data_IF_053410927034
#
_entry.id   IF_053410927034
#
_cell.length_a   1.000
_cell.length_b   1.000
_cell.length_c   1.000
_cell.angle_alpha   90.00
_cell.angle_beta   90.00
_cell.angle_gamma   90.00
#
_symmetry.space_group_name_H-M   'P 1'
#
loop_
_entity.id
_entity.type
_entity.pdbx_description
1 polymer ?
#
# COMPACT_ATOMS: atom_id res chain seq x y z
N UNK A 1 -23.96 28.10 14.20
CA UNK A 1 -24.30 27.36 13.41
C UNK A 1 -24.48 25.95 12.55
N UNK A 2 -23.78 25.51 11.70
CA UNK A 2 -23.95 24.09 11.60
C UNK A 2 -22.69 23.66 11.70
N UNK A 3 -22.76 22.47 12.94
CA UNK A 3 -21.00 22.00 12.66
C UNK A 3 -20.29 21.67 11.48
N UNK A 4 -19.00 21.85 11.68
CA UNK A 4 -18.06 21.63 10.52
C UNK A 4 -18.08 20.17 9.99
N UNK A 5 -17.52 19.52 10.87
CA UNK A 5 -17.95 17.75 10.94
C UNK A 5 -19.04 17.33 10.29
N UNK A 6 -20.27 17.62 11.01
CA UNK A 6 -21.82 17.57 10.16
C UNK A 6 -21.26 17.36 8.79
N UNK A 7 -21.65 18.76 8.44
CA UNK A 7 -20.81 19.38 7.12
C UNK A 7 -20.60 18.52 6.37
N UNK A 8 -19.13 18.30 6.96
CA UNK A 8 -18.15 17.09 6.30
C UNK A 8 -19.23 15.96 5.80
N UNK A 9 -19.39 15.05 7.03
CA UNK A 9 -20.13 14.08 7.01
C UNK A 9 -21.43 14.23 6.05
N UNK A 10 -21.81 15.17 5.95
CA UNK A 10 -23.63 15.64 4.79
C UNK A 10 -23.11 15.33 3.29
N UNK A 11 -21.41 16.03 3.32
CA UNK A 11 -21.13 16.38 1.72
C UNK A 11 -20.18 15.46 0.91
N UNK A 12 -19.19 14.72 1.86
CA UNK A 12 -18.26 14.09 1.32
C UNK A 12 -18.55 12.79 0.68
N UNK A 13 -17.50 12.53 0.11
CA UNK A 13 -17.78 11.77 -1.55
C UNK A 13 -17.95 10.35 -0.51
N UNK A 14 -19.00 9.42 -0.99
CA UNK A 14 -19.59 8.25 -0.41
C UNK A 14 -19.33 7.11 -1.64
N UNK A 15 -18.73 5.72 -0.73
CA UNK A 15 -18.89 4.89 -1.50
C UNK A 15 -19.81 4.84 -2.87
N UNK A 16 -19.22 4.45 -4.09
CA UNK A 16 -19.75 3.70 -5.36
C UNK A 16 -20.05 5.66 -6.03
N UNK A 17 -19.74 6.28 -5.30
CA UNK A 17 -19.68 7.98 -6.28
C UNK A 17 -18.94 8.09 -6.91
N UNK A 18 -18.76 9.06 -7.43
CA UNK A 18 -17.10 9.83 -8.43
C UNK A 18 -17.24 10.75 -8.57
N UNK A 19 -16.56 11.97 -9.34
CA UNK A 19 -16.45 13.05 -8.95
C UNK A 19 -15.69 13.61 -10.22
N UNK A 20 -16.29 15.02 -11.09
CA UNK A 20 -16.08 15.28 -12.30
C UNK A 20 -14.32 15.43 -12.37
N UNK A 21 -14.04 16.03 -10.70
CA UNK A 21 -12.13 16.52 -11.27
C UNK A 21 -11.79 15.05 -11.46
N UNK A 22 -11.93 14.16 -11.09
CA UNK A 22 -11.02 12.98 -11.97
C UNK A 22 -10.52 12.84 -13.39
N UNK A 23 -11.26 13.16 -13.74
CA UNK A 23 -10.99 13.08 -15.43
C UNK A 23 -10.45 14.90 -15.94
N UNK A 24 -10.36 15.81 -14.88
CA UNK A 24 -9.41 16.50 -14.87
C UNK A 24 -8.07 16.97 -14.71
N UNK A 25 -8.30 15.80 -13.88
CA UNK A 25 -6.66 15.33 -13.11
C UNK A 25 -5.68 14.36 -13.96
N UNK A 26 -5.78 14.56 -14.92
CA UNK A 26 -5.37 13.87 -15.96
C UNK A 26 -3.93 14.36 -16.51
N UNK A 27 -2.75 13.95 -16.20
CA UNK A 27 -1.55 14.49 -16.78
C UNK A 27 -0.95 14.55 -18.31
N UNK A 28 -1.08 15.50 -19.39
CA UNK A 28 -0.78 15.53 -20.88
C UNK A 28 -2.09 15.04 -21.93
N UNK A 29 -3.01 14.62 -20.65
CA UNK A 29 -3.94 13.58 -21.57
C UNK A 29 -5.44 14.08 -20.51
N UNK A 30 -6.46 13.84 -20.82
CA UNK A 30 -7.60 14.36 -19.85
C UNK A 30 -7.39 12.60 -18.53
N UNK A 31 -7.67 12.86 -17.59
CA UNK A 31 -7.93 12.12 -16.66
C UNK A 31 -8.91 10.92 -16.55
N UNK A 32 -9.20 10.21 -15.80
CA UNK A 32 -9.85 8.58 -15.79
C UNK A 32 -11.04 9.00 -14.86
N UNK A 33 -12.29 8.79 -15.21
CA UNK A 33 -13.54 8.54 -14.49
C UNK A 33 -13.12 7.47 -13.66
N UNK A 34 -13.70 7.53 -12.28
CA UNK A 34 -13.38 6.68 -10.96
C UNK A 34 -14.59 6.73 -10.17
N UNK A 35 -14.74 5.35 -10.13
CA UNK A 35 -15.59 5.42 -8.62
C UNK A 35 -14.67 5.26 -7.19
N UNK A 36 -14.96 5.18 -6.16
CA UNK A 36 -14.65 5.10 -5.04
C UNK A 36 -15.33 3.67 -4.79
N UNK A 37 -14.55 3.01 -4.24
CA UNK A 37 -14.32 1.68 -3.92
C UNK A 37 -14.30 1.03 -2.19
N UNK A 38 -14.02 2.41 -1.86
CA UNK A 38 -13.78 2.26 -0.33
C UNK A 38 -13.68 3.80 -0.01
N UNK A 39 -14.73 4.33 1.20
CA UNK A 39 -14.46 5.17 1.92
C UNK A 39 -14.65 5.37 3.36
N UNK A 40 -13.98 5.47 4.27
CA UNK A 40 -14.22 5.60 5.76
C UNK A 40 -14.08 6.77 6.70
N UNK A 41 -13.85 7.78 5.86
CA UNK A 41 -13.65 8.83 6.27
C UNK A 41 -14.69 9.55 7.14
N UNK A 42 -15.88 8.83 7.23
CA UNK A 42 -16.88 9.32 7.83
C UNK A 42 -16.23 8.72 9.64
N UNK A 43 -16.01 7.81 9.41
CA UNK A 43 -15.47 7.18 10.40
C UNK A 43 -13.92 7.71 11.03
N UNK A 44 -13.01 8.49 10.03
CA UNK A 44 -12.30 8.86 10.61
C UNK A 44 -12.29 10.29 11.08
N UNK A 45 -13.54 11.09 10.42
CA UNK A 45 -13.73 12.41 10.98
C UNK A 45 -14.30 11.51 12.68
N UNK A 46 -14.93 10.81 12.77
CA UNK A 46 -15.51 10.41 14.59
C UNK A 46 -14.62 9.92 15.18
N UNK A 47 -13.32 9.20 14.84
CA UNK A 47 -12.35 9.27 15.81
C UNK A 47 -11.50 10.08 16.19
N UNK A 48 -11.26 11.02 14.92
CA UNK A 48 -10.51 12.03 15.12
C UNK A 48 -10.86 13.34 15.95
N UNK A 49 -12.24 13.30 15.36
CA UNK A 49 -13.14 14.15 16.68
C UNK A 49 -13.41 13.70 18.19
N UNK A 50 -13.29 12.73 18.69
CA UNK A 50 -13.26 12.28 19.64
C UNK A 50 -11.70 12.03 20.54
N UNK A 51 -10.91 12.15 19.91
CA UNK A 51 -9.21 11.87 19.98
C UNK A 51 -8.74 13.25 19.96
N UNK A 52 -9.47 14.36 20.04
CA UNK A 52 -9.27 15.83 19.90
C UNK A 52 -10.06 16.18 21.18
N UNK A 53 -11.39 15.69 21.42
CA UNK A 53 -11.80 16.05 22.44
C UNK A 53 -13.17 17.58 21.82
N UNK A 54 -13.58 17.43 20.28
CA UNK A 54 -13.97 18.22 19.56
C UNK A 54 -14.70 19.06 20.15
N UNK A 55 -16.19 18.28 20.43
CA UNK A 55 -17.01 18.92 21.17
C UNK A 55 -17.08 19.57 22.32
N UNK A 56 -16.21 19.08 23.17
CA UNK A 56 -15.82 19.82 24.38
C UNK A 56 -14.66 21.37 24.12
N UNK A 57 -14.46 21.34 23.09
CA UNK A 57 -13.57 22.29 22.77
C UNK A 57 -14.27 23.25 22.01
N UNK A 58 -14.64 23.15 20.77
CA UNK A 58 -15.38 23.90 19.68
C UNK A 58 -16.07 24.80 20.46
N UNK A 59 -16.03 26.34 19.75
CA UNK A 59 -16.86 27.09 20.09
C UNK A 59 -16.77 27.79 22.08
N UNK A 60 -15.77 26.99 22.69
CA UNK A 60 -15.48 27.81 23.66
C UNK A 60 -14.45 28.83 23.28
N UNK A 61 -14.58 29.72 24.18
CA UNK A 61 -13.07 30.45 24.49
C UNK A 61 -12.61 30.02 25.60
N UNK A 62 -11.10 28.80 25.53
CA UNK A 62 -10.53 28.37 26.10
C UNK A 62 -9.04 29.24 26.07
N UNK A 63 -8.51 28.87 27.30
CA UNK A 63 -7.42 29.86 27.42
C UNK A 63 -6.75 30.83 28.77
N UNK A 64 -5.38 30.55 29.14
CA UNK A 64 -5.10 30.21 30.39
C UNK A 64 -4.61 31.75 30.10
N UNK A 65 -4.49 32.78 29.65
CA UNK A 65 -3.84 34.00 30.09
C UNK A 65 -4.42 35.05 29.39
N UNK A 66 -4.14 36.43 30.01
CA UNK A 66 -4.46 37.88 29.62
C UNK A 66 -4.77 37.85 27.91
N UNK A 67 -3.24 37.37 27.30
CA UNK A 67 -3.76 37.55 25.57
C UNK A 67 -3.25 36.44 24.76
N UNK A 68 -3.99 34.99 25.75
CA UNK A 68 -3.63 33.41 24.84
C UNK A 68 -5.49 32.89 24.78
N UNK A 69 -5.14 33.09 23.71
CA UNK A 69 -6.65 32.17 22.95
C UNK A 69 -6.22 31.13 22.21
N UNK A 70 -6.80 29.90 22.37
CA UNK A 70 -6.85 28.40 22.32
C UNK A 70 -8.27 28.21 21.04
N UNK A 71 -8.25 27.61 20.33
CA UNK A 71 -9.01 27.16 19.07
C UNK A 71 -8.81 26.20 19.00
N UNK A 72 -9.51 25.09 17.83
CA UNK A 72 -9.67 23.83 17.74
C UNK A 72 -10.05 23.84 16.03
N UNK A 73 -8.85 23.17 14.91
CA UNK A 73 -9.36 23.51 14.05
C UNK A 73 -9.80 22.20 13.06
N UNK A 74 -10.20 22.09 12.09
CA UNK A 74 -10.53 20.14 11.75
C UNK A 74 -9.82 20.55 9.84
N UNK A 75 -9.24 19.67 8.88
CA UNK A 75 -9.41 19.82 7.69
C UNK A 75 -9.63 18.50 7.19
N UNK A 76 -10.24 18.16 6.16
CA UNK A 76 -10.34 16.78 5.76
C UNK A 76 -9.80 16.94 3.98
N UNK A 77 -9.34 15.75 3.49
CA UNK A 77 -8.72 15.55 2.22
C UNK A 77 -8.83 14.28 1.82
N UNK A 78 -8.60 13.77 0.22
CA UNK A 78 -8.41 13.24 -0.53
C UNK A 78 -7.53 13.38 -1.11
N UNK A 79 -6.09 12.26 -1.22
CA UNK A 79 -5.35 12.11 -2.29
C UNK A 79 -5.45 10.72 -3.26
N UNK A 80 -5.16 11.17 -4.76
CA UNK A 80 -4.86 10.02 -5.72
C UNK A 80 -3.56 9.20 -5.48
N UNK A 81 -3.50 8.19 -5.33
CA UNK A 81 -2.32 7.43 -5.59
C UNK A 81 -1.32 6.41 -6.89
N UNK A 82 -0.70 7.65 -7.62
CA UNK A 82 -0.70 7.33 -8.79
C UNK A 82 -1.23 7.93 -9.90
N UNK A 83 -0.59 8.35 -10.81
CA UNK A 83 -1.40 8.42 -12.57
C UNK A 83 -1.93 7.43 -13.21
N UNK A 84 -3.74 7.51 -13.29
CA UNK A 84 -3.83 6.30 -14.31
C UNK A 84 -3.42 6.28 -15.47
N UNK A 85 -3.13 5.12 -16.60
CA UNK A 85 -2.40 4.89 -17.56
C UNK A 85 -1.13 5.89 -18.10
N UNK A 86 -0.68 6.04 -17.06
CA UNK A 86 0.84 6.83 -17.01
C UNK A 86 1.74 6.10 -16.11
N UNK A 87 1.58 6.02 -15.14
CA UNK A 87 2.06 5.82 -14.18
C UNK A 87 2.45 3.95 -14.45
N UNK A 88 3.73 3.44 -14.70
CA UNK A 88 4.21 2.41 -14.83
C UNK A 88 5.35 1.64 -13.58
N UNK A 89 5.36 0.95 -13.22
CA UNK A 89 6.20 0.34 -12.17
C UNK A 89 6.27 -1.41 -12.68
N UNK A 90 7.34 -2.05 -12.69
CA UNK A 90 7.46 -3.46 -12.97
C UNK A 90 8.11 -4.19 -11.80
N UNK A 91 8.63 -5.29 -11.88
CA UNK A 91 9.27 -6.20 -10.70
C UNK A 91 9.85 -7.56 -11.56
N UNK A 92 11.12 -7.56 -11.59
CA UNK A 92 11.64 -9.17 -11.81
C UNK A 92 11.81 -9.94 -10.80
N UNK A 93 11.82 -11.14 -10.77
CA UNK A 93 12.10 -12.08 -9.45
C UNK A 93 12.62 -13.19 -10.05
N UNK A 94 13.46 -13.86 -8.97
CA UNK A 94 14.03 -15.09 -9.61
C UNK A 94 14.22 -16.13 -8.22
N UNK A 95 13.67 -17.43 -8.48
CA UNK A 95 14.09 -18.84 -7.08
C UNK A 95 15.79 -18.82 -6.94
N UNK A 96 16.16 -18.85 -5.46
CA UNK A 96 17.49 -19.74 -5.58
C UNK A 96 17.54 -21.48 -4.53
N UNK A 97 18.44 -21.74 -4.70
CA UNK A 97 18.12 -23.36 -4.81
C UNK A 97 17.65 -23.11 -2.99
N UNK A 98 17.77 -21.99 -2.16
CA UNK A 98 17.66 -22.48 -0.69
C UNK A 98 16.21 -21.97 -0.40
N UNK A 99 15.36 -21.48 -1.66
CA UNK A 99 13.98 -21.33 -1.41
C UNK A 99 14.30 -19.92 -1.05
N UNK A 100 14.58 -18.86 -1.46
CA UNK A 100 14.79 -17.25 -1.03
C UNK A 100 14.95 -16.90 -2.70
N UNK A 101 14.41 -15.64 -2.75
CA UNK A 101 13.95 -15.11 -3.70
C UNK A 101 15.13 -13.67 -3.81
N UNK A 102 15.40 -13.54 -5.20
CA UNK A 102 15.92 -12.06 -5.88
C UNK A 102 14.92 -11.36 -5.90
N UNK A 103 14.48 -9.83 -5.74
CA UNK A 103 13.64 -9.03 -5.92
C UNK A 103 14.23 -8.04 -6.62
N UNK A 104 13.84 -7.37 -7.99
CA UNK A 104 14.43 -6.53 -8.38
C UNK A 104 13.93 -5.50 -9.06
N UNK A 105 12.71 -4.73 -8.45
CA UNK A 105 12.39 -3.50 -8.54
C UNK A 105 13.23 -1.85 -9.15
N UNK A 106 12.42 -1.23 -10.08
CA UNK A 106 12.75 0.09 -10.14
C UNK A 106 12.52 1.15 -9.05
N UNK A 107 11.82 0.65 -7.81
CA UNK A 107 10.93 1.49 -7.11
C UNK A 107 12.26 1.82 -6.03
N UNK A 108 11.83 3.24 -5.91
CA UNK A 108 13.15 4.10 -4.89
C UNK A 108 12.16 4.48 -3.94
N UNK A 109 13.44 3.85 -2.60
CA UNK A 109 13.35 3.92 -1.23
C UNK A 109 13.67 5.42 -0.73
N UNK A 110 13.09 6.51 -0.30
CA UNK A 110 13.41 7.78 -0.09
C UNK A 110 13.20 7.63 1.25
N UNK A 111 13.47 6.55 2.45
CA UNK A 111 12.59 6.45 3.61
C UNK A 111 11.63 6.16 4.00
N UNK A 112 10.56 5.88 3.09
CA UNK A 112 9.67 5.46 3.57
C UNK A 112 8.91 4.07 3.38
N UNK A 113 10.09 3.17 3.58
CA UNK A 113 10.26 1.85 3.39
C UNK A 113 9.66 1.02 2.39
N UNK A 114 9.95 1.40 1.30
CA UNK A 114 8.93 0.37 -0.09
C UNK A 114 9.96 -0.45 -0.23
N UNK A 115 11.11 -0.51 0.35
CA UNK A 115 11.98 -2.15 0.02
C UNK A 115 11.27 -3.03 0.79
N UNK A 116 10.74 -2.92 2.33
CA UNK A 116 10.39 -3.82 2.97
C UNK A 116 9.01 -3.89 2.43
N UNK A 117 7.89 -3.05 2.21
CA UNK A 117 6.39 -3.38 1.88
C UNK A 117 6.69 -4.03 0.54
N UNK A 118 7.64 -4.13 0.04
CA UNK A 118 7.94 -4.63 -1.78
C UNK A 118 7.92 -6.09 -1.45
N UNK A 119 8.93 -6.49 0.03
CA UNK A 119 9.53 -7.38 -0.18
C UNK A 119 8.21 -8.26 0.75
N UNK A 120 7.57 -7.76 1.81
CA UNK A 120 6.25 -8.25 2.44
C UNK A 120 5.19 -8.64 1.51
N UNK A 121 5.00 -7.85 0.34
CA UNK A 121 3.62 -8.41 -0.44
C UNK A 121 4.65 -9.62 -1.25
N UNK A 122 5.57 -9.72 -2.00
CA UNK A 122 5.88 -10.81 -2.06
C UNK A 122 6.34 -12.14 -1.53
N UNK A 123 6.46 -11.60 -0.03
CA UNK A 123 6.63 -12.79 1.21
C UNK A 123 5.07 -13.34 1.22
N UNK A 124 4.32 -12.37 1.12
CA UNK A 124 2.75 -12.66 1.43
C UNK A 124 1.84 -14.01 -0.06
N UNK A 125 2.26 -13.56 -0.51
CA UNK A 125 2.08 -13.76 -2.11
C UNK A 125 2.62 -15.43 -1.82
N UNK A 126 3.77 -15.95 -1.70
CA UNK A 126 4.67 -16.60 -1.88
C UNK A 126 4.52 -17.58 -0.62
N UNK A 127 4.15 -17.30 0.73
CA UNK A 127 4.14 -17.71 1.71
C UNK A 127 5.68 -17.95 2.65
N UNK A 128 6.32 -17.08 2.58
CA UNK A 128 7.56 -17.41 2.60
C UNK A 128 7.84 -16.04 3.91
N UNK A 129 8.95 -16.50 5.26
CA UNK A 129 9.16 -15.29 5.72
C UNK A 129 9.79 -13.80 4.91
N UNK A 130 9.91 -12.62 5.00
CA UNK A 130 10.21 -11.62 4.14
C UNK A 130 12.13 -11.67 4.54
N UNK A 131 12.66 -12.44 5.29
CA UNK A 131 13.97 -12.69 5.04
C UNK A 131 14.35 -13.50 3.68
N UNK A 132 13.35 -14.09 3.24
CA UNK A 132 13.65 -15.04 2.14
C UNK A 132 13.59 -14.02 0.58
N UNK A 133 13.04 -12.71 1.08
CA UNK A 133 13.11 -11.84 -0.13
C UNK A 133 14.31 -10.83 -0.02
N UNK A 134 15.41 -10.90 -0.73
CA UNK A 134 16.26 -10.12 -1.13
C UNK A 134 16.10 -8.88 -2.18
N UNK A 135 15.79 -7.91 -1.88
CA UNK A 135 15.26 -7.02 -2.59
C UNK A 135 16.74 -6.07 -3.16
N UNK A 136 16.92 -6.20 -4.40
CA UNK A 136 17.46 -5.27 -4.91
C UNK A 136 17.00 -3.96 -6.09
N UNK A 137 16.97 -2.61 -5.36
CA UNK A 137 16.04 -1.63 -5.52
C UNK A 137 17.02 -0.43 -6.51
N UNK A 138 16.81 0.08 -7.46
CA UNK A 138 17.27 1.52 -7.88
C UNK A 138 18.24 1.39 -8.75
N UNK A 139 18.56 0.30 -8.75
CA UNK A 139 19.96 -0.09 -10.08
C UNK A 139 19.28 0.57 -11.00
N UNK A 140 19.55 1.43 -12.12
CA UNK A 140 18.75 1.37 -13.34
C UNK A 140 19.64 0.20 -14.69
N UNK A 141 20.71 0.23 -13.79
CA UNK A 141 21.46 -1.01 -15.18
C UNK A 141 20.77 -2.66 -14.53
N UNK A 142 20.01 -2.43 -13.43
CA UNK A 142 19.94 -4.44 -13.67
C UNK A 142 18.33 -4.10 -12.82
N UNK A 143 17.95 -3.15 -12.78
CA UNK A 143 16.39 -3.14 -12.39
C UNK A 143 15.52 -2.84 -13.11
N UNK A 144 13.87 -3.48 -13.90
CA UNK A 144 13.45 -3.08 -14.52
C UNK A 144 12.52 -1.33 -14.13
N UNK A 145 12.23 -1.02 -15.34
CA UNK A 145 11.61 0.56 -15.24
C UNK A 145 10.87 0.78 -14.24
N UNK A 146 10.68 1.70 -13.55
CA UNK A 146 9.69 2.10 -12.73
C UNK A 146 9.72 3.68 -13.19
N UNK A 147 8.30 4.34 -12.69
CA UNK A 147 8.99 5.62 -12.67
C UNK A 147 9.06 6.71 -11.60
N UNK A 148 9.19 5.50 -10.25
CA UNK A 148 10.04 6.46 -9.34
C UNK A 148 8.88 6.47 -8.01
N UNK A 149 9.40 6.59 -7.27
CA UNK A 149 8.62 7.15 -5.80
C UNK A 149 8.22 8.97 -5.83
N UNK A 150 6.95 9.02 -6.55
CA UNK A 150 6.27 10.03 -6.10
C UNK A 150 4.63 10.11 -6.10
N UNK A 151 3.75 10.80 -5.66
CA UNK A 151 2.25 10.93 -5.98
C UNK A 151 2.02 9.85 -4.88
N UNK A 152 2.34 9.16 -4.34
CA UNK A 152 2.20 8.12 -3.31
C UNK A 152 1.70 6.67 -3.93
N UNK A 153 2.14 6.84 -5.18
CA UNK A 153 2.47 5.70 -6.30
C UNK A 153 2.92 4.30 -5.88
N UNK A 154 3.86 4.40 -5.10
CA UNK A 154 4.74 3.03 -4.87
C UNK A 154 4.02 1.70 -4.77
N UNK A 155 3.14 1.74 -2.97
CA UNK A 155 2.65 0.28 -3.29
C UNK A 155 1.52 -0.01 -4.08
N UNK A 156 0.59 0.71 -4.69
CA UNK A 156 -0.21 0.83 -5.16
C UNK A 156 0.20 -0.08 -7.15
N UNK A 157 1.37 0.70 -7.50
CA UNK A 157 1.58 0.36 -8.76
C UNK A 157 2.99 0.09 -8.66
N UNK A 158 3.97 0.27 -8.03
CA UNK A 158 5.57 -1.02 -8.25
C UNK A 158 4.55 -2.36 -7.33
N UNK A 159 3.76 -2.02 -5.90
CA UNK A 159 3.53 -3.40 -5.06
C UNK A 159 2.70 -4.43 -6.17
N UNK A 160 1.86 -3.44 -6.89
CA UNK A 160 0.91 -4.56 -7.70
C UNK A 160 1.68 -5.01 -8.86
N UNK A 161 2.78 -4.82 -9.16
CA UNK A 161 3.93 -5.40 -10.13
C UNK A 161 4.86 -6.74 -9.09
N UNK A 162 5.01 -6.10 -8.51
CA UNK A 162 5.58 -7.33 -7.19
C UNK A 162 4.43 -8.49 -7.32
N UNK A 163 3.54 -8.12 -6.98
CA UNK A 163 1.82 -9.11 -6.40
C UNK A 163 1.90 -9.91 -7.81
N UNK A 164 1.88 -9.38 -8.71
CA UNK A 164 2.25 -10.37 -10.23
C UNK A 164 3.05 -11.10 -10.47
N UNK A 165 4.27 -10.46 -10.33
CA UNK A 165 5.46 -11.09 -10.31
C UNK A 165 5.92 -12.29 -9.38
N UNK A 166 5.29 -12.23 -8.38
CA UNK A 166 5.49 -13.31 -7.36
C UNK A 166 4.28 -14.51 -7.46
N UNK A 167 2.73 -13.97 -7.96
CA UNK A 167 1.56 -14.79 -8.51
C UNK A 167 2.23 -15.89 -9.69
N UNK A 168 3.21 -15.39 -10.63
CA UNK A 168 3.51 -15.87 -12.05
C UNK A 168 4.64 -17.21 -11.17
N UNK A 169 5.98 -16.34 -9.95
CA UNK A 169 6.42 -17.66 -9.69
C UNK A 169 5.94 -18.39 -9.18
N UNK A 170 4.96 -18.07 -8.14
CA UNK A 170 4.10 -19.34 -7.30
C UNK A 170 3.57 -20.44 -8.71
N UNK A 171 2.86 -20.07 -9.77
CA UNK A 171 2.30 -20.94 -10.26
C UNK A 171 3.62 -21.92 -11.36
N UNK A 172 4.61 -21.03 -11.16
CA UNK A 172 5.43 -21.54 -11.86
C UNK A 172 6.28 -23.48 -10.94
N UNK A 173 6.02 -22.22 -9.50
CA UNK A 173 6.69 -23.35 -8.55
C UNK A 173 5.45 -24.52 -8.31
N UNK A 174 3.95 -24.39 -8.56
CA UNK A 174 3.46 -25.01 -8.36
C UNK A 174 3.45 -26.31 -9.67
N UNK A 175 3.51 -25.68 -10.72
CA UNK A 175 3.90 -26.87 -12.01
C UNK A 175 4.86 -27.89 -11.98
N UNK A 176 5.70 -27.06 -11.34
CA UNK A 176 7.21 -28.21 -10.96
C UNK A 176 6.82 -29.23 -9.82
N UNK A 177 5.66 -28.61 -8.74
CA UNK A 177 5.53 -29.62 -7.45
C UNK A 177 4.40 -30.95 -7.72
N UNK A 178 4.05 -30.33 -9.09
CA UNK A 178 2.70 -31.15 -10.04
C UNK A 178 3.60 -32.45 -10.21
N UNK A 179 4.38 -32.36 -10.52
CA UNK A 179 5.55 -33.31 -11.42
C UNK A 179 6.36 -33.81 -10.07
N UNK A 180 6.74 -33.44 -9.04
CA UNK A 180 7.15 -34.53 -8.13
C UNK A 180 5.74 -34.89 -7.19
N UNK A 181 4.74 -34.20 -7.08
CA UNK A 181 3.81 -35.05 -6.22
C UNK A 181 3.26 -35.86 -6.50
N UNK A 182 2.77 -35.84 -7.97
CA UNK A 182 1.95 -36.57 -8.96
C UNK A 182 0.49 -36.31 -8.56
N UNK A 183 -0.06 -35.04 -8.08
CA UNK A 183 -1.49 -34.27 -7.94
C UNK A 183 -1.67 -33.32 -9.04
N UNK A 184 -2.98 -33.07 -9.06
CA UNK A 184 -3.38 -32.12 -9.93
C UNK A 184 -3.35 -30.54 -9.36
N UNK A 185 -2.97 -29.70 -10.15
CA UNK A 185 -2.33 -27.98 -9.80
C UNK A 185 -3.30 -27.57 -9.08
N UNK A 186 -4.62 -27.59 -9.17
CA UNK A 186 -5.91 -26.84 -8.45
C UNK A 186 -5.82 -27.10 -7.60
N UNK A 187 -5.45 -28.32 -7.10
CA UNK A 187 -5.72 -29.16 -5.10
C UNK A 187 -4.29 -28.93 -4.73
N UNK A 188 -2.88 -28.61 -4.73
CA UNK A 188 -1.88 -27.81 -4.72
C UNK A 188 -1.91 -26.58 -4.05
N UNK A 189 -1.62 -26.63 -2.18
CA UNK A 189 -1.90 -25.28 -1.94
C UNK A 189 -0.07 -25.20 -1.10
N UNK A 190 -0.44 -23.42 -1.33
CA UNK A 190 1.02 -23.13 -0.60
C UNK A 190 1.50 -23.11 0.88
N UNK A 191 2.01 -23.63 1.78
CA UNK A 191 2.04 -23.32 2.75
C UNK A 191 3.59 -23.25 3.39
N UNK A 192 4.08 -21.89 4.33
CA UNK A 192 5.24 -22.35 5.09
C UNK A 192 6.31 -22.57 3.94
N UNK A 193 6.63 -21.94 2.93
CA UNK A 193 7.98 -22.46 1.95
C UNK A 193 7.55 -23.87 1.30
N UNK A 194 6.39 -24.73 1.75
CA UNK A 194 6.24 -25.98 1.07
C UNK A 194 4.19 -25.58 -0.16
N UNK A 195 5.24 -26.58 -1.08
CA UNK A 195 3.74 -27.01 -1.85
C UNK A 195 2.99 -28.30 -0.97
N UNK A 196 1.83 -28.26 -0.53
CA UNK A 196 1.22 -28.77 0.13
C UNK A 196 -0.18 -29.66 -0.51
N UNK A 197 -0.10 -31.04 -1.03
CA UNK A 197 -1.45 -31.82 -1.58
C UNK A 197 -2.02 -31.83 -0.16
N UNK A 198 -3.04 -31.40 0.03
CA UNK A 198 -4.15 -31.73 1.43
C UNK A 198 -5.16 -33.30 1.04
N UNK A 199 -5.18 -33.78 -0.37
CA UNK A 199 -5.53 -35.23 -0.44
C UNK A 199 -4.66 -36.21 -0.12
N UNK A 200 -3.21 -36.29 -0.43
CA UNK A 200 -2.58 -37.41 -0.45
C UNK A 200 -1.78 -36.96 1.21
N UNK A 201 -1.59 -35.60 1.66
CA UNK A 201 -0.76 -35.09 3.01
C UNK A 201 0.73 -35.36 2.46
N UNK A 202 0.85 -35.10 1.47
CA UNK A 202 2.56 -34.98 0.85
C UNK A 202 2.77 -33.69 0.34
N UNK A 203 3.97 -33.12 0.98
CA UNK A 203 4.70 -31.40 0.45
C UNK A 203 5.71 -32.17 -0.12
N UNK A 204 5.91 -31.25 -1.07
CA UNK A 204 8.21 -30.46 -1.06
C UNK A 204 8.13 -29.03 -1.21
N UNK A 205 9.20 -29.07 -0.47
CA UNK A 205 9.89 -27.74 0.01
C UNK A 205 10.51 -27.12 -1.40
N UNK A 206 10.22 -25.92 -1.24
CA UNK A 206 10.48 -24.89 -2.75
C UNK A 206 12.12 -25.27 -3.02
N UNK A 207 12.79 -25.20 -1.97
CA UNK A 207 14.78 -25.84 -2.30
C UNK A 207 14.19 -27.02 -2.91
N UNK A 208 13.39 -28.24 -2.27
CA UNK A 208 13.45 -29.22 -3.72
C UNK A 208 12.63 -29.20 -4.92
N UNK A 209 12.15 -28.08 -4.82
CA UNK A 209 11.45 -28.11 -6.44
C UNK A 209 12.00 -27.00 -7.19
N UNK A 210 13.24 -26.78 -6.28
CA UNK A 210 14.19 -25.70 -7.44
C UNK A 210 15.40 -26.65 -7.88
N UNK A 211 15.56 -27.44 -7.32
CA UNK A 211 16.75 -28.15 -7.44
C UNK A 211 16.11 -29.16 -8.38
N UNK A 212 14.96 -29.63 -7.87
CA UNK A 212 14.27 -30.70 -9.45
C UNK A 212 14.12 -30.04 -10.94
N UNK A 213 13.47 -28.75 -10.80
CA UNK A 213 13.59 -28.17 -11.56
C UNK A 213 14.78 -27.42 -12.39
N UNK A 214 15.72 -26.94 -11.64
CA UNK A 214 17.16 -27.27 -12.61
C UNK A 214 18.12 -28.07 -13.06
N UNK A 215 17.98 -29.34 -12.18
CA UNK A 215 18.88 -29.99 -12.38
C UNK A 215 18.39 -31.62 -12.85
N UNK A 216 16.68 -31.79 -12.98
CA UNK A 216 16.09 -32.89 -12.82
C UNK A 216 15.12 -32.89 -14.52
N UNK A 217 14.37 -31.95 -14.37
CA UNK A 217 13.29 -31.64 -15.05
C UNK A 217 13.50 -30.46 -15.75
N UNK A 218 13.52 -30.52 -16.82
CA UNK A 218 13.55 -29.28 -17.98
C UNK A 218 14.70 -28.08 -17.87
N UNK A 219 15.72 -28.34 -16.63
CA UNK A 219 16.85 -27.29 -16.57
C UNK A 219 17.00 -26.49 -16.89
N UNK A 220 15.31 -25.98 -16.20
CA UNK A 220 14.72 -24.40 -16.07
C UNK A 220 14.94 -23.95 -14.34
N UNK A 221 15.41 -22.68 -15.01
CA UNK A 221 15.45 -21.49 -13.54
C UNK A 221 14.05 -21.06 -13.17
N UNK A 222 13.26 -20.95 -11.69
CA UNK A 222 11.88 -20.26 -11.73
C UNK A 222 12.23 -19.42 -11.55
N UNK A 223 12.02 -17.80 -12.60
CA UNK A 223 11.62 -16.31 -12.70
C UNK A 223 10.74 -15.97 -13.17
N UNK A 224 10.53 -14.61 -13.03
CA UNK A 224 9.36 -13.95 -13.79
C UNK A 224 9.94 -12.48 -14.22
N UNK A 225 8.96 -11.66 -14.82
CA UNK A 225 8.97 -10.52 -14.74
C UNK A 225 7.34 -10.19 -15.09
N UNK A 226 6.86 -9.27 -14.93
CA UNK A 226 5.59 -8.49 -14.49
C UNK A 226 5.62 -6.96 -14.67
N UNK A 227 4.72 -6.48 -15.27
CA UNK A 227 4.41 -4.76 -15.32
C UNK A 227 2.99 -4.27 -15.01
N UNK A 228 2.88 -3.42 -14.12
CA UNK A 228 1.64 -3.16 -13.59
C UNK A 228 1.83 -1.27 -14.70
N UNK A 229 0.04 -1.09 -15.03
CA UNK A 229 0.05 0.34 -15.64
C UNK A 229 -1.09 0.52 -14.53
N UNK A 230 -1.49 0.97 -13.87
CA UNK A 230 -3.03 1.20 -13.00
C UNK A 230 -3.87 2.16 -13.75
N UNK A 231 -5.07 1.75 -14.09
CA UNK A 231 -6.05 2.13 -14.57
C UNK A 231 -6.96 3.23 -13.71
N UNK A 232 -6.76 3.13 -12.51
CA UNK A 232 -7.53 3.90 -11.79
C UNK A 232 -6.53 4.35 -10.38
N UNK A 233 -6.78 5.62 -9.86
CA UNK A 233 -5.72 5.97 -8.97
C UNK A 233 -6.88 6.08 -7.14
N UNK A 234 -6.10 4.74 -6.75
CA UNK A 234 -7.89 5.13 -5.49
C UNK A 234 -6.92 5.75 -4.06
N UNK A 235 -7.84 6.45 -4.08
CA UNK A 235 -7.60 7.79 -2.92
C UNK A 235 -7.41 6.92 -1.35
N UNK A 236 -6.68 7.30 -0.98
CA UNK A 236 -6.45 7.53 0.53
C UNK A 236 -7.25 8.87 1.23
N UNK A 237 -8.30 8.53 2.14
CA UNK A 237 -8.64 9.84 2.97
C UNK A 237 -8.27 10.08 4.13
N UNK A 238 -8.54 11.15 5.02
CA UNK A 238 -7.93 11.94 5.99
C UNK A 238 -8.82 12.80 6.47
N UNK A 239 -9.09 12.39 7.78
CA UNK A 239 -9.30 13.97 8.66
C UNK A 239 -8.53 14.10 9.77
N UNK A 240 -7.55 15.07 9.67
CA UNK A 240 -7.00 15.86 10.49
C UNK A 240 -7.74 17.35 11.84
N UNK A 241 -6.96 17.01 12.60
CA UNK A 241 -7.91 18.15 13.69
C UNK A 241 -6.31 18.52 14.68
N UNK A 242 -6.54 19.93 14.77
CA UNK A 242 -5.21 20.63 15.81
C UNK A 242 -6.04 21.63 16.72
N UNK A 243 -5.86 21.60 18.01
CA UNK A 243 -6.05 22.27 19.41
C UNK A 243 -4.45 23.58 18.90
N UNK A 244 -4.41 24.50 18.97
CA UNK A 244 -3.68 25.37 18.92
C UNK A 244 -4.21 26.61 19.76
N UNK A 245 -2.93 26.89 20.37
CA UNK A 245 -2.93 28.47 21.25
C UNK A 245 -2.35 29.25 20.84
N UNK A 246 -3.24 30.38 20.29
CA UNK A 246 -2.33 31.85 19.75
C UNK A 246 -2.17 33.08 20.92
N UNK A 247 -1.14 33.20 20.66
CA UNK A 247 -0.49 35.11 21.39
C UNK A 247 -1.54 35.92 21.02
N UNK A 248 -2.28 36.90 20.91
CA UNK A 248 -3.29 37.79 20.29
C UNK A 248 -2.06 39.08 20.47
N UNK A 249 -0.91 39.42 21.21
CA UNK A 249 -0.35 40.26 21.18
C UNK A 249 0.81 40.14 20.26
N UNK A 250 1.18 39.24 20.32
CA UNK A 250 2.62 38.69 19.07
C UNK A 250 1.81 37.91 17.90
N UNK A 251 1.17 37.18 17.39
CA UNK A 251 0.88 36.51 16.67
C UNK A 251 1.40 35.18 16.64
N UNK A 252 1.73 35.00 17.65
CA UNK A 252 2.57 33.43 17.93
C UNK A 252 1.46 32.28 18.27
N UNK A 253 2.07 31.22 17.35
CA UNK A 253 0.92 30.05 17.35
C UNK A 253 1.50 28.67 17.64
N UNK A 254 0.89 27.99 18.61
CA UNK A 254 1.68 26.96 19.35
C UNK A 254 0.85 25.63 19.43
N UNK A 255 0.80 24.79 18.43
CA UNK A 255 0.42 23.60 18.17
C UNK A 255 0.51 22.98 19.55
N UNK A 256 -1.07 22.73 20.33
CA UNK A 256 -0.67 21.92 21.33
C UNK A 256 -1.23 20.36 21.30
N UNK A 257 -1.90 19.73 20.56
CA UNK A 257 -2.27 18.62 20.10
C UNK A 257 -2.42 18.81 18.38
N UNK A 258 -2.33 17.55 18.10
CA UNK A 258 -2.47 17.18 16.97
C UNK A 258 -2.40 15.77 16.53
N UNK A 259 -3.65 15.80 15.60
CA UNK A 259 -4.19 14.11 15.90
C UNK A 259 -5.04 13.97 13.99
N UNK A 260 -4.24 12.65 13.50
CA UNK A 260 -4.41 12.67 12.43
C UNK A 260 -5.05 11.08 11.78
N UNK A 261 -6.57 10.94 11.35
CA UNK A 261 -7.13 10.13 11.15
C UNK A 261 -6.95 9.46 9.83
N UNK A 262 -6.12 8.36 9.56
CA UNK A 262 -6.38 8.26 8.37
C UNK A 262 -6.92 6.51 7.49
N UNK A 263 -8.03 6.41 6.68
CA UNK A 263 -8.19 5.40 5.46
C UNK A 263 -6.97 5.28 4.45
N UNK A 264 -6.21 4.49 4.52
CA UNK A 264 -5.55 4.71 4.12
C UNK A 264 -5.49 2.88 3.47
N UNK A 265 -6.51 2.09 2.99
CA UNK A 265 -7.24 1.03 2.97
C UNK A 265 -6.40 -0.04 3.87
N UNK A 266 -5.96 -1.43 3.11
CA UNK A 266 -5.06 -1.92 4.01
C UNK A 266 -3.58 -1.49 3.79
N UNK A 267 -3.15 -1.29 5.33
CA UNK A 267 -1.79 -0.98 5.77
C UNK A 267 -0.73 -2.60 5.50
N UNK A 268 0.13 -2.53 4.38
CA UNK A 268 0.99 -3.76 4.80
C UNK A 268 1.64 -3.44 5.69
N UNK A 269 2.34 -2.43 6.43
CA UNK A 269 3.03 -2.33 7.33
C UNK A 269 2.26 -0.89 8.21
N UNK A 270 1.86 -1.67 8.96
CA UNK A 270 1.20 -0.25 10.45
C UNK A 270 1.61 0.20 10.42
N UNK A 271 2.95 -0.03 11.39
CA UNK A 271 4.10 0.63 12.33
C UNK A 271 4.94 1.42 10.95
N UNK A 272 5.23 1.33 9.86
CA UNK A 272 5.41 2.11 8.97
C UNK A 272 4.43 3.29 8.46
N UNK A 273 3.17 3.01 7.99
CA UNK A 273 1.91 3.84 7.84
C UNK A 273 1.82 4.84 9.15
N UNK A 274 2.00 4.37 10.69
CA UNK A 274 2.13 5.19 11.30
C UNK A 274 3.02 6.65 11.36
N UNK A 275 4.51 6.00 11.12
CA UNK A 275 5.27 6.94 10.44
C UNK A 275 5.19 7.83 9.70
N UNK A 276 4.57 8.02 8.67
CA UNK A 276 4.25 8.57 7.52
C UNK A 276 3.04 9.57 7.94
#
# INVERSE_FOLDING_TARGET
GIDILEYYKKWHIKLGETSPIFEQLGEGKAGVKQNIKSCKLDECIDLGAEAIGWFDKRDKKLGNGKNKIRGVGSAIAMQGSGIPLVDMGSASMKMNEDGSFNLFVGATDLGTGSDTVLAQIAAEVLQVPVEKILVLSSDTDLTPFDVGAYASSTTYVSGKAVEKCAIDILHQIKRVAVDILQSGESDLICEKENIVDPNTNKSVSFSDICQHSMYTANQNQIQAFASNVPVESPPPFIAQFAEVEVDIATGCVKVLQFVSAVDCGQAIHPRLAEGQ
#
